data_IF_240872528545
#
_entry.id   IF_240872528545
#
_cell.length_a   1.000
_cell.length_b   1.000
_cell.length_c   1.000
_cell.angle_alpha   90.00
_cell.angle_beta   90.00
_cell.angle_gamma   90.00
#
_symmetry.space_group_name_H-M   'P 1'
#
loop_
_entity.id
_entity.type
_entity.pdbx_description
1 polymer ?
#
# COMPACT_ATOMS: atom_id res chain seq x y z
N UNK A 1 1.66 25.98 13.05
CA UNK A 1 0.85 26.95 12.17
C UNK A 1 0.27 25.86 11.37
N UNK A 2 -1.17 26.93 11.09
CA UNK A 2 -2.24 26.02 10.36
C UNK A 2 -2.12 25.67 8.88
N UNK A 3 -1.91 24.50 9.16
CA UNK A 3 -2.10 24.18 7.46
C UNK A 3 -2.96 24.85 6.79
N UNK A 4 -2.83 25.43 5.67
CA UNK A 4 -3.41 25.38 4.74
C UNK A 4 -4.94 25.24 4.44
N UNK A 5 -5.77 26.36 4.08
CA UNK A 5 -7.04 25.13 4.15
C UNK A 5 -7.19 24.41 2.74
N UNK A 6 -6.37 25.06 1.72
CA UNK A 6 -5.85 24.12 1.07
C UNK A 6 -5.16 23.00 0.94
N UNK A 7 -4.21 23.06 1.82
CA UNK A 7 -3.38 21.48 1.82
C UNK A 7 -4.04 20.87 2.63
N UNK A 8 -4.91 21.16 3.38
CA UNK A 8 -5.94 19.74 4.19
C UNK A 8 -6.96 19.72 3.42
N UNK A 9 -7.41 20.14 2.69
CA UNK A 9 -8.40 19.90 1.45
C UNK A 9 -7.67 18.22 0.53
N UNK A 10 -6.27 19.10 0.21
CA UNK A 10 -5.91 18.47 -1.00
C UNK A 10 -5.28 16.77 0.11
N UNK A 11 -5.37 16.94 1.03
CA UNK A 11 -4.69 15.62 1.75
C UNK A 11 -5.89 14.85 2.25
N UNK A 12 -6.95 14.90 2.67
CA UNK A 12 -8.02 14.68 2.89
C UNK A 12 -8.70 14.42 1.64
N UNK A 13 -8.91 14.64 0.44
CA UNK A 13 -9.38 14.16 -0.95
C UNK A 13 -8.27 13.00 -1.00
N UNK A 14 -6.95 13.23 -1.25
CA UNK A 14 -5.89 11.98 -1.45
C UNK A 14 -6.38 10.75 -0.91
N UNK A 15 -6.64 11.07 0.67
CA UNK A 15 -7.09 9.78 1.84
C UNK A 15 -8.32 9.56 1.07
N UNK A 16 -8.98 10.07 1.16
CA UNK A 16 -10.37 9.91 0.58
C UNK A 16 -10.36 8.69 -0.35
N UNK A 17 -9.65 9.40 -1.40
CA UNK A 17 -9.36 8.54 -2.68
C UNK A 17 -9.12 7.29 -2.91
N UNK A 18 -7.92 6.78 -2.13
CA UNK A 18 -7.00 5.90 -1.61
C UNK A 18 -8.05 5.11 -1.11
N UNK A 19 -8.69 5.06 0.16
CA UNK A 19 -9.49 4.36 0.66
C UNK A 19 -10.65 3.57 -0.54
N UNK A 20 -11.24 4.71 -1.33
CA UNK A 20 -12.31 3.74 -2.18
C UNK A 20 -11.50 3.40 -3.18
N UNK A 21 -10.33 3.75 -3.80
CA UNK A 21 -9.16 2.53 -4.28
C UNK A 21 -9.06 1.46 -3.89
N UNK A 22 -8.86 1.24 -2.63
CA UNK A 22 -8.63 0.01 -1.71
C UNK A 22 -9.82 -0.62 -2.25
N UNK A 23 -11.02 -0.17 -1.72
CA UNK A 23 -12.30 -1.22 -1.86
C UNK A 23 -12.49 -1.64 -3.00
N UNK A 24 -12.63 -0.55 -4.23
CA UNK A 24 -12.56 -0.97 -5.31
C UNK A 24 -11.86 -2.44 -5.51
N UNK A 25 -10.08 -2.22 -5.44
CA UNK A 25 -9.10 -2.80 -5.45
C UNK A 25 -9.29 -4.36 -4.90
N UNK A 26 -9.74 -4.23 -3.58
CA UNK A 26 -10.02 -5.73 -2.66
C UNK A 26 -11.09 -6.09 -3.29
N UNK A 27 -12.76 -5.24 -3.74
CA UNK A 27 -14.22 -5.97 -4.85
C UNK A 27 -13.12 -6.67 -6.07
N UNK A 28 -12.36 -6.19 -6.44
CA UNK A 28 -11.67 -6.95 -7.51
C UNK A 28 -11.11 -8.26 -7.49
N UNK A 29 -10.11 -7.61 -6.33
CA UNK A 29 -8.87 -9.09 -6.17
C UNK A 29 -10.11 -10.39 -5.42
N UNK A 30 -11.49 -10.15 -4.66
CA UNK A 30 -12.18 -11.12 -4.02
C UNK A 30 -13.66 -11.35 -5.46
N UNK A 31 -13.38 -10.84 -6.70
CA UNK A 31 -14.42 -11.23 -7.41
C UNK A 31 -13.90 -12.19 -8.43
N UNK A 32 -14.86 -13.24 -8.92
CA UNK A 32 -14.39 -14.21 -9.53
C UNK A 32 -14.84 -13.86 -11.07
N UNK A 33 -14.29 -12.34 -11.27
CA UNK A 33 -15.33 -12.55 -12.88
C UNK A 33 -13.86 -11.79 -13.66
N UNK A 34 -12.63 -11.95 -13.33
CA UNK A 34 -11.51 -11.57 -13.70
C UNK A 34 -11.41 -11.85 -15.69
N UNK A 35 -11.61 -12.96 -15.51
CA UNK A 35 -12.20 -13.60 -17.10
C UNK A 35 -13.47 -14.41 -17.45
N UNK A 36 -14.41 -14.24 -18.25
CA UNK A 36 -15.86 -14.87 -18.38
C UNK A 36 -16.13 -15.69 -19.64
N UNK A 37 -16.16 -16.74 -19.27
CA UNK A 37 -15.87 -17.78 -20.58
C UNK A 37 -17.89 -18.39 -20.38
N UNK A 38 -18.25 -18.38 -22.04
CA UNK A 38 -19.65 -18.95 -21.79
C UNK A 38 -19.58 -20.26 -22.54
N UNK A 39 -19.77 -21.44 -22.51
CA UNK A 39 -19.23 -23.03 -22.75
C UNK A 39 -20.30 -23.49 -23.28
N UNK A 40 -21.04 -23.47 -24.62
CA UNK A 40 -21.83 -23.47 -25.03
C UNK A 40 -22.41 -25.16 -25.19
N UNK A 41 -21.50 -26.02 -25.14
CA UNK A 41 -21.65 -27.71 -24.85
C UNK A 41 -22.09 -28.28 -23.59
N UNK A 42 -21.67 -27.44 -22.49
CA UNK A 42 -21.70 -27.46 -21.05
C UNK A 42 -23.41 -26.61 -20.67
N UNK A 43 -23.30 -25.35 -21.41
CA UNK A 43 -24.69 -24.93 -21.23
C UNK A 43 -23.78 -23.88 -19.47
N UNK A 44 -22.67 -23.40 -19.42
CA UNK A 44 -22.26 -23.11 -18.37
C UNK A 44 -21.64 -21.61 -18.41
N UNK A 45 -21.78 -20.84 -17.63
CA UNK A 45 -21.06 -19.43 -17.83
C UNK A 45 -19.56 -19.87 -16.67
N UNK A 46 -18.39 -19.73 -16.73
CA UNK A 46 -17.20 -20.03 -16.32
C UNK A 46 -16.98 -18.76 -15.71
N UNK A 47 -16.86 -18.49 -14.57
CA UNK A 47 -16.15 -16.74 -14.20
C UNK A 47 -14.90 -17.23 -13.31
N UNK A 48 -13.73 -16.89 -13.95
CA UNK A 48 -12.47 -17.23 -13.62
C UNK A 48 -11.52 -16.06 -12.89
N UNK A 49 -11.64 -16.22 -11.36
CA UNK A 49 -11.02 -15.23 -10.63
C UNK A 49 -9.31 -15.73 -10.27
N UNK A 50 -8.82 -14.60 -9.70
CA UNK A 50 -7.37 -14.90 -9.63
C UNK A 50 -6.59 -15.94 -8.83
N UNK A 51 -7.92 -16.18 -7.82
CA UNK A 51 -7.41 -17.81 -7.16
C UNK A 51 -8.58 -18.30 -6.37
N UNK A 52 -9.56 -18.21 -7.26
CA UNK A 52 -11.39 -19.11 -7.44
C UNK A 52 -11.23 -19.04 -8.78
N UNK A 53 -12.34 -19.99 -8.67
CA UNK A 53 -13.33 -20.21 -10.19
C UNK A 53 -14.69 -20.52 -9.78
N UNK A 54 -15.74 -19.69 -10.19
CA UNK A 54 -17.11 -19.74 -10.10
C UNK A 54 -17.91 -20.59 -11.46
N UNK A 55 -18.57 -21.50 -10.94
CA UNK A 55 -19.52 -21.98 -12.54
C UNK A 55 -20.91 -21.74 -12.21
N UNK A 56 -21.50 -20.96 -13.26
CA UNK A 56 -23.27 -21.11 -12.99
C UNK A 56 -23.19 -21.94 -14.61
N UNK A 57 -24.51 -22.90 -14.40
CA UNK A 57 -24.99 -23.57 -15.01
C UNK A 57 -26.56 -23.13 -15.56
N UNK A 58 -26.27 -22.65 -16.90
CA UNK A 58 -27.58 -21.97 -17.67
C UNK A 58 -28.92 -23.18 -17.91
N UNK A 59 -30.10 -23.16 -17.08
CA UNK A 59 -31.49 -23.52 -17.14
C UNK A 59 -31.91 -23.71 -18.57
N UNK A 60 -32.54 -24.54 -18.93
CA UNK A 60 -33.57 -24.67 -19.84
C UNK A 60 -34.83 -24.61 -19.51
N UNK A 61 -35.47 -23.87 -20.29
CA UNK A 61 -37.47 -23.84 -20.49
C UNK A 61 -37.61 -25.46 -19.87
N UNK A 62 -38.50 -25.43 -18.72
CA UNK A 62 -39.95 -26.16 -18.92
C UNK A 62 -40.94 -25.36 -17.87
N UNK A 63 -40.93 -24.02 -17.58
CA UNK A 63 -42.26 -23.59 -16.67
C UNK A 63 -42.40 -22.51 -16.65
N UNK A 64 -43.43 -21.62 -17.37
CA UNK A 64 -44.07 -20.15 -17.16
C UNK A 64 -43.91 -19.25 -15.96
N UNK A 65 -43.55 -20.39 -14.88
CA UNK A 65 -43.05 -19.44 -13.25
C UNK A 65 -41.76 -19.21 -12.86
N UNK A 66 -40.77 -20.21 -13.39
CA UNK A 66 -39.22 -20.04 -12.87
C UNK A 66 -38.21 -19.51 -13.78
N UNK A 67 -38.56 -17.95 -14.19
CA UNK A 67 -37.94 -17.16 -15.33
C UNK A 67 -37.17 -16.26 -13.93
N UNK A 68 -36.93 -16.73 -12.77
CA UNK A 68 -36.49 -15.53 -11.94
C UNK A 68 -35.01 -16.17 -11.16
N UNK A 69 -35.26 -17.80 -11.27
CA UNK A 69 -34.19 -18.62 -10.03
C UNK A 69 -33.10 -18.99 -10.97
N UNK A 70 -32.36 -17.80 -11.10
CA UNK A 70 -30.70 -17.91 -11.54
C UNK A 70 -30.27 -19.03 -10.77
N UNK A 71 -29.73 -19.96 -11.19
CA UNK A 71 -29.00 -21.11 -10.28
C UNK A 71 -27.49 -20.40 -9.48
N UNK A 72 -27.35 -20.84 -8.53
CA UNK A 72 -26.17 -20.13 -7.41
C UNK A 72 -24.78 -20.62 -8.15
N UNK A 73 -23.90 -19.65 -8.08
CA UNK A 73 -22.59 -20.03 -8.59
C UNK A 73 -22.10 -21.12 -7.59
N UNK A 74 -21.38 -21.50 -8.06
CA UNK A 74 -20.50 -23.01 -7.17
C UNK A 74 -19.32 -22.50 -7.95
N UNK A 75 -18.44 -22.09 -6.31
CA UNK A 75 -17.04 -21.29 -6.35
C UNK A 75 -16.10 -22.48 -5.61
N UNK A 76 -15.15 -22.60 -6.32
CA UNK A 76 -14.41 -23.47 -5.91
C UNK A 76 -12.47 -22.58 -6.30
N UNK A 77 -11.95 -23.40 -4.84
CA UNK A 77 -10.55 -22.78 -4.77
C UNK A 77 -9.90 -23.26 -5.83
N UNK A 78 -8.14 -22.41 -6.79
CA UNK A 78 -7.08 -22.84 -7.19
C UNK A 78 -6.40 -23.44 -6.50
N UNK A 79 -6.57 -23.59 -5.26
CA UNK A 79 -5.57 -23.92 -4.04
C UNK A 79 -5.52 -25.49 -3.33
N UNK A 80 -6.70 -26.36 -4.02
CA UNK A 80 -7.13 -27.37 -3.31
C UNK A 80 -6.64 -28.43 -4.13
N UNK A 81 -5.40 -28.66 -3.46
CA UNK A 81 -4.28 -29.98 -4.28
C UNK A 81 -4.89 -31.39 -3.99
N UNK A 82 -6.54 -31.43 -2.90
CA UNK A 82 -7.15 -32.82 -3.35
C UNK A 82 -7.72 -32.87 -4.87
N UNK A 83 -8.33 -31.22 -5.61
CA UNK A 83 -9.00 -31.27 -7.03
C UNK A 83 -7.78 -31.06 -7.89
N UNK A 84 -6.77 -30.41 -7.46
CA UNK A 84 -5.54 -31.38 -8.57
C UNK A 84 -5.13 -32.45 -8.38
N UNK A 85 -5.35 -32.92 -8.02
CA UNK A 85 -4.80 -34.85 -7.58
C UNK A 85 -6.07 -35.69 -8.04
N UNK A 86 -6.88 -35.31 -8.15
CA UNK A 86 -8.28 -35.60 -9.42
C UNK A 86 -7.76 -35.52 -10.34
N UNK A 87 -8.01 -34.16 -10.80
CA UNK A 87 -7.32 -33.97 -12.28
C UNK A 87 -6.38 -34.46 -12.90
N UNK A 88 -5.44 -34.47 -12.07
CA UNK A 88 -3.96 -35.15 -12.50
C UNK A 88 -4.15 -37.06 -12.74
N UNK A 89 -5.01 -37.38 -12.05
CA UNK A 89 -5.03 -38.84 -12.15
C UNK A 89 -6.40 -39.03 -13.21
N UNK A 90 -7.14 -38.31 -13.07
CA UNK A 90 -7.96 -38.33 -14.46
C UNK A 90 -7.53 -37.70 -15.88
N UNK A 91 -6.34 -37.17 -16.27
CA UNK A 91 -5.93 -36.47 -17.05
C UNK A 91 -4.94 -37.50 -17.68
N UNK A 92 -4.38 -38.52 -16.57
CA UNK A 92 -3.46 -39.58 -17.05
C UNK A 92 -3.94 -40.86 -17.58
N UNK A 93 -5.88 -41.11 -17.64
CA UNK A 93 -6.52 -41.78 -18.13
C UNK A 93 -6.91 -41.36 -19.29
N UNK A 94 -7.30 -40.56 -19.61
CA UNK A 94 -8.18 -39.69 -20.60
C UNK A 94 -6.93 -38.86 -22.08
N UNK A 95 -6.40 -39.69 -22.41
CA UNK A 95 -5.23 -38.69 -23.62
C UNK A 95 -6.26 -39.02 -24.99
N UNK A 96 -7.91 -38.87 -24.99
CA UNK A 96 -8.77 -38.71 -26.30
C UNK A 96 -10.23 -38.35 -25.78
N UNK A 97 -10.65 -37.34 -24.84
CA UNK A 97 -12.10 -36.71 -24.75
C UNK A 97 -11.73 -34.88 -23.92
N UNK A 98 -11.85 -33.99 -25.18
CA UNK A 98 -12.22 -32.59 -25.17
C UNK A 98 -12.52 -31.90 -24.08
N UNK A 99 -13.21 -33.08 -22.71
CA UNK A 99 -13.59 -32.17 -21.35
C UNK A 99 -12.37 -32.23 -20.73
N UNK A 100 -11.29 -32.60 -20.67
CA UNK A 100 -9.89 -32.64 -19.80
C UNK A 100 -9.20 -31.27 -20.56
N UNK A 101 -9.87 -30.66 -21.11
CA UNK A 101 -8.64 -29.35 -21.53
C UNK A 101 -9.09 -28.13 -20.76
N UNK A 102 -10.30 -28.28 -20.07
CA UNK A 102 -11.13 -27.79 -19.22
C UNK A 102 -10.65 -27.59 -17.53
N UNK A 103 -9.96 -28.63 -17.42
CA UNK A 103 -9.34 -28.71 -16.12
C UNK A 103 -7.71 -28.45 -15.92
N UNK A 104 -7.40 -27.86 -17.63
CA UNK A 104 -5.68 -27.16 -17.30
C UNK A 104 -6.23 -25.83 -16.80
N UNK A 105 -7.32 -25.02 -17.04
CA UNK A 105 -7.61 -23.81 -16.25
C UNK A 105 -8.07 -23.66 -14.83
N UNK A 106 -7.98 -25.16 -13.81
CA UNK A 106 -7.79 -24.76 -12.72
C UNK A 106 -6.38 -24.93 -12.19
N UNK A 107 -5.47 -25.12 -13.03
CA UNK A 107 -4.07 -24.29 -12.34
C UNK A 107 -3.34 -23.07 -11.97
N UNK A 108 -2.75 -23.34 -11.01
CA UNK A 108 -2.83 -21.90 -10.21
C UNK A 108 -1.43 -21.56 -10.63
N UNK A 109 -1.42 -20.99 -12.08
CA UNK A 109 -0.20 -20.52 -12.94
C UNK A 109 0.77 -19.57 -12.27
N UNK A 110 1.87 -19.48 -12.57
CA UNK A 110 2.98 -18.18 -12.42
C UNK A 110 2.34 -16.96 -12.54
N UNK A 111 1.41 -16.98 -13.55
CA UNK A 111 1.34 -15.76 -13.52
C UNK A 111 0.51 -15.15 -12.79
N UNK A 112 -0.70 -16.16 -12.27
CA UNK A 112 -1.45 -15.55 -11.11
C UNK A 112 -0.73 -15.34 -9.97
N UNK A 113 -0.01 -16.17 -9.34
CA UNK A 113 1.05 -15.52 -8.24
C UNK A 113 1.85 -14.55 -8.08
N UNK A 114 2.07 -14.14 -9.29
CA UNK A 114 3.09 -12.96 -9.58
C UNK A 114 1.78 -11.65 -9.38
N UNK A 115 0.54 -11.77 -10.21
CA UNK A 115 -0.28 -10.60 -10.10
C UNK A 115 -0.86 -10.68 -8.75
N UNK A 116 -1.13 -11.44 -7.67
CA UNK A 116 -1.57 -11.94 -6.58
C UNK A 116 -0.75 -11.18 -5.75
N UNK A 117 0.66 -11.39 -5.71
CA UNK A 117 1.85 -10.56 -5.16
C UNK A 117 1.86 -9.55 -5.08
N UNK A 118 1.54 -8.74 -6.51
CA UNK A 118 1.71 -7.48 -6.64
C UNK A 118 0.34 -6.56 -5.94
N UNK A 119 -0.77 -7.62 -5.90
CA UNK A 119 -1.90 -6.64 -5.53
C UNK A 119 -1.71 -6.77 -3.67
N UNK A 120 -1.63 -8.11 -2.72
CA UNK A 120 -1.77 -7.82 -1.52
C UNK A 120 -0.01 -7.06 -1.58
N UNK A 121 1.17 -7.06 -1.85
CA UNK A 121 2.04 -5.98 -1.64
C UNK A 121 1.17 -4.50 -2.23
N UNK A 122 0.94 -4.54 -2.95
CA UNK A 122 0.19 -2.74 -3.15
C UNK A 122 -0.56 -2.35 -2.19
N UNK A 123 -1.94 -3.42 -1.80
CA UNK A 123 -2.62 -2.97 -0.57
C UNK A 123 -1.73 -2.40 0.53
N UNK A 124 -0.92 -3.56 1.33
CA UNK A 124 0.29 -3.20 2.10
C UNK A 124 0.69 -1.89 2.28
N UNK A 125 0.99 -1.55 1.01
CA UNK A 125 1.57 0.04 0.48
C UNK A 125 0.53 1.43 0.81
N UNK A 126 -0.74 1.01 -0.17
CA UNK A 126 -1.22 1.94 0.26
C UNK A 126 -1.82 1.82 1.41
N UNK A 127 -1.59 0.63 2.55
CA UNK A 127 -2.07 0.89 3.83
C UNK A 127 -1.40 1.91 4.85
N UNK A 128 0.26 1.41 4.20
CA UNK A 128 0.75 2.59 4.92
C UNK A 128 0.91 4.10 4.59
N UNK A 129 0.75 4.05 3.54
CA UNK A 129 0.36 5.51 2.77
C UNK A 129 -0.89 6.28 3.89
N UNK A 130 -1.65 5.46 3.89
CA UNK A 130 -2.82 5.87 4.45
C UNK A 130 -2.24 6.55 6.69
N UNK A 131 -1.71 5.39 6.85
CA UNK A 131 -0.95 5.73 8.15
C UNK A 131 -0.01 6.94 8.31
N UNK A 132 0.74 6.74 7.48
CA UNK A 132 1.50 8.39 7.21
C UNK A 132 1.00 9.41 6.87
N UNK A 133 0.03 9.22 6.11
CA UNK A 133 -1.10 10.92 5.15
C UNK A 133 -2.00 11.23 6.62
N UNK A 134 -2.22 10.33 7.49
CA UNK A 134 -3.24 10.67 8.78
C UNK A 134 -1.86 11.54 9.81
N UNK A 135 -0.66 10.91 10.02
CA UNK A 135 0.37 11.44 10.40
C UNK A 135 1.21 12.49 10.05
N UNK A 136 0.66 13.14 8.62
CA UNK A 136 1.59 14.52 8.17
C UNK A 136 1.44 15.48 8.92
N UNK A 137 0.23 16.12 9.72
CA UNK A 137 0.23 17.53 10.38
C UNK A 137 0.87 17.14 11.39
N UNK A 138 1.29 16.40 11.74
CA UNK A 138 1.99 15.99 13.05
C UNK A 138 3.88 16.25 12.80
N UNK A 139 3.88 14.90 12.03
CA UNK A 139 5.46 14.94 11.57
C UNK A 139 5.71 15.29 9.79
N UNK A 140 6.18 16.66 9.90
CA UNK A 140 6.77 16.84 8.50
C UNK A 140 7.28 15.77 7.40
N UNK A 141 8.45 15.21 8.07
CA UNK A 141 8.86 14.35 7.28
C UNK A 141 7.85 12.77 6.60
N UNK A 142 6.88 12.73 7.64
CA UNK A 142 5.66 11.19 7.02
C UNK A 142 5.03 11.71 6.08
N UNK A 143 5.06 13.38 5.20
CA UNK A 143 4.86 13.67 3.79
C UNK A 143 5.01 12.71 2.95
N UNK A 144 6.79 12.49 2.97
CA UNK A 144 7.38 11.75 1.69
C UNK A 144 7.10 10.86 2.04
N UNK A 145 7.04 9.76 2.74
CA UNK A 145 6.33 8.34 3.44
C UNK A 145 5.35 8.08 2.42
N UNK A 146 4.34 8.99 2.86
CA UNK A 146 2.66 9.31 2.26
C UNK A 146 3.04 9.01 0.75
N UNK A 147 3.56 10.12 -0.17
CA UNK A 147 3.93 10.36 -1.36
C UNK A 147 4.90 8.93 -1.67
N UNK A 148 5.84 8.49 -1.51
CA UNK A 148 6.52 7.60 -1.81
C UNK A 148 5.76 5.92 -1.91
N UNK A 149 5.35 5.94 -0.85
CA UNK A 149 4.55 4.32 -0.18
C UNK A 149 3.36 4.83 -1.22
N UNK A 150 2.82 5.59 -1.54
CA UNK A 150 1.38 5.82 -2.79
C UNK A 150 2.23 5.47 -4.16
N UNK A 151 3.53 5.28 -4.24
CA UNK A 151 3.97 5.60 -5.46
C UNK A 151 4.03 4.47 -5.67
N UNK A 152 4.69 3.55 -5.09
CA UNK A 152 5.23 2.50 -5.14
C UNK A 152 3.98 1.81 -5.11
N UNK A 153 2.62 2.09 -4.23
CA UNK A 153 1.77 1.31 -4.43
C UNK A 153 0.57 1.00 -5.88
N UNK A 154 0.81 2.11 -6.62
CA UNK A 154 0.22 2.54 -7.47
C UNK A 154 1.05 1.93 -8.74
N UNK A 155 2.73 1.94 -8.98
CA UNK A 155 3.11 0.84 -9.40
C UNK A 155 2.82 -0.40 -9.76
N UNK A 156 3.15 -1.32 -8.63
CA UNK A 156 2.63 -2.29 -8.32
C UNK A 156 1.21 -2.90 -9.02
N UNK A 157 0.29 -2.00 -8.48
CA UNK A 157 -0.97 -2.01 -8.97
C UNK A 157 -1.03 -1.97 -10.37
N UNK A 158 -0.22 -1.33 -10.83
CA UNK A 158 -0.70 -1.32 -12.61
C UNK A 158 0.58 -2.19 -13.36
N UNK A 159 1.32 -2.60 -12.62
CA UNK A 159 2.50 -4.25 -13.10
C UNK A 159 1.19 -5.12 -12.76
N UNK A 160 0.24 -5.45 -11.42
CA UNK A 160 -0.40 -6.10 -11.41
C UNK A 160 -1.60 -6.36 -12.84
N UNK A 161 -2.26 -4.93 -12.74
CA UNK A 161 -3.11 -5.11 -14.18
C UNK A 161 -2.53 -5.67 -15.53
N UNK A 162 -1.26 -5.23 -15.20
CA UNK A 162 -0.43 -5.15 -16.91
C UNK A 162 -0.20 -6.54 -17.04
N UNK A 163 0.30 -7.26 -16.55
CA UNK A 163 0.54 -8.71 -16.50
C UNK A 163 -0.46 -9.63 -16.45
N UNK A 164 -1.76 -9.29 -15.92
CA UNK A 164 -3.03 -10.00 -16.13
C UNK A 164 -3.64 -9.58 -17.75
N UNK A 165 -3.18 -8.28 -18.10
CA UNK A 165 -3.76 -7.81 -19.41
C UNK A 165 -2.74 -8.70 -20.90
N UNK A 166 -1.61 -8.53 -20.25
CA UNK A 166 -0.49 -9.65 -21.24
C UNK A 166 -1.44 -11.22 -21.27
N UNK A 167 -1.14 -11.43 -20.01
CA UNK A 167 -1.57 -12.85 -19.93
C UNK A 167 -3.00 -13.14 -20.14
N UNK A 168 -4.05 -12.43 -20.00
CA UNK A 168 -5.22 -12.92 -20.53
C UNK A 168 -5.29 -12.80 -21.98
N UNK A 169 -4.19 -11.34 -22.78
CA UNK A 169 -5.32 -11.57 -24.44
C UNK A 169 -3.54 -12.71 -25.22
N UNK A 170 -2.83 -13.31 -24.39
CA UNK A 170 -1.69 -14.33 -24.82
C UNK A 170 -3.21 -15.49 -25.43
N UNK A 171 -2.58 -16.26 -26.52
CA UNK A 171 -3.50 -17.02 -27.27
C UNK A 171 -3.83 -18.61 -26.62
N UNK A 172 -2.50 -18.84 -25.79
CA UNK A 172 -3.40 -20.42 -25.05
C UNK A 172 -4.37 -19.70 -24.39
N UNK A 173 -4.36 -19.02 -23.60
CA UNK A 173 -5.13 -18.16 -22.23
C UNK A 173 -6.41 -17.43 -22.62
N UNK A 174 -6.40 -17.54 -24.40
CA UNK A 174 -7.51 -16.28 -24.54
C UNK A 174 -8.67 -17.69 -24.95
N UNK A 175 -8.15 -18.38 -25.68
CA UNK A 175 -9.02 -19.48 -26.08
C UNK A 175 -9.23 -20.74 -25.54
N UNK A 176 -10.05 -21.29 -24.67
CA UNK A 176 -10.45 -22.38 -23.96
C UNK A 176 -10.79 -23.44 -25.31
N UNK A 177 -10.02 -24.15 -25.40
CA UNK A 177 -10.64 -25.67 -26.38
C UNK A 177 -11.92 -26.38 -25.90
N UNK A 178 -12.92 -26.79 -26.14
CA UNK A 178 -13.68 -27.46 -25.72
C UNK A 178 -13.95 -28.66 -26.18
N UNK A 179 -14.64 -29.91 -26.13
CA UNK A 179 -15.25 -31.06 -27.08
C UNK A 179 -15.46 -30.90 -28.68
N UNK A 180 -16.27 -29.74 -28.92
CA UNK A 180 -17.03 -29.56 -30.28
C UNK A 180 -16.03 -28.12 -30.63
N UNK A 181 -15.66 -27.83 -29.84
CA UNK A 181 -15.04 -25.98 -30.17
C UNK A 181 -14.18 -25.44 -29.88
N UNK A 182 -13.82 -24.01 -29.90
CA UNK A 182 -13.01 -23.13 -29.20
C UNK A 182 -14.07 -21.89 -28.29
N UNK A 183 -13.33 -21.81 -27.49
CA UNK A 183 -14.23 -20.37 -26.58
C UNK A 183 -13.15 -19.28 -26.30
N UNK A 184 -14.16 -18.06 -26.63
CA UNK A 184 -13.54 -16.96 -26.45
C UNK A 184 -13.21 -16.29 -25.05
N UNK A 185 -12.22 -16.49 -24.04
CA UNK A 185 -12.41 -15.67 -22.84
C UNK A 185 -12.18 -14.47 -22.93
N UNK A 186 -13.68 -13.78 -22.41
CA UNK A 186 -13.52 -11.97 -22.15
C UNK A 186 -13.04 -11.97 -20.96
N UNK A 187 -12.30 -10.65 -20.92
CA UNK A 187 -12.09 -9.57 -19.76
C UNK A 187 -13.29 -9.59 -18.88
N UNK A 188 -13.52 -9.69 -17.55
CA UNK A 188 -14.64 -9.57 -16.66
C UNK A 188 -14.54 -8.56 -16.12
N UNK A 189 -15.57 -8.20 -15.27
CA UNK A 189 -15.50 -6.79 -14.57
C UNK A 189 -15.18 -6.54 -13.53
N UNK A 190 -14.22 -7.64 -12.69
CA UNK A 190 -13.52 -7.28 -11.61
C UNK A 190 -12.42 -7.29 -12.26
N UNK A 191 -11.61 -7.47 -13.27
CA UNK A 191 -10.29 -6.69 -13.95
C UNK A 191 -10.87 -5.02 -14.01
N UNK A 192 -11.96 -4.60 -14.30
CA UNK A 192 -12.18 -3.15 -14.66
C UNK A 192 -12.57 -2.55 -12.98
N UNK A 193 -13.31 -3.50 -12.28
CA UNK A 193 -13.17 -3.12 -10.85
C UNK A 193 -11.80 -2.25 -10.32
N UNK A 194 -10.79 -3.64 -10.29
CA UNK A 194 -9.33 -3.13 -9.85
C UNK A 194 -8.59 -2.29 -10.55
N UNK A 195 -8.93 -2.45 -11.78
CA UNK A 195 -8.54 -0.64 -12.83
C UNK A 195 -8.75 0.10 -12.58
N UNK A 196 -10.38 0.70 -12.09
CA UNK A 196 -10.83 1.62 -11.65
C UNK A 196 -10.14 1.98 -10.18
N UNK A 197 -9.53 1.07 -9.24
CA UNK A 197 -8.96 1.26 -8.10
C UNK A 197 -7.48 1.84 -8.10
N UNK A 198 -7.23 1.29 -8.94
CA UNK A 198 -5.66 1.68 -9.73
C UNK A 198 -5.81 3.06 -10.28
N UNK A 199 -6.88 3.58 -10.79
CA UNK A 199 -7.17 5.18 -11.55
C UNK A 199 -6.74 6.07 -10.60
N UNK A 200 -7.69 5.66 -9.49
CA UNK A 200 -8.57 6.45 -8.23
C UNK A 200 -7.04 6.63 -7.01
N UNK A 201 -5.72 5.32 -7.50
CA UNK A 201 -4.75 5.55 -6.71
C UNK A 201 -4.18 6.81 -7.36
N UNK A 202 -3.75 6.85 -9.08
CA UNK A 202 -3.31 7.69 -9.93
C UNK A 202 -3.78 9.26 -9.56
N UNK A 203 -5.27 9.81 -9.02
CA UNK A 203 -5.57 11.01 -8.87
C UNK A 203 -4.97 10.99 -7.78
N UNK A 204 -5.18 10.24 -6.82
CA UNK A 204 -4.74 10.40 -4.74
C UNK A 204 -3.25 11.02 -5.37
N UNK A 205 -2.53 10.30 -5.96
CA UNK A 205 -0.92 10.65 -6.10
C UNK A 205 -0.82 11.81 -6.90
N UNK A 206 -1.70 12.34 -7.57
CA UNK A 206 -1.56 13.66 -8.18
C UNK A 206 -1.38 14.72 -6.99
N UNK A 207 -2.68 14.12 -5.94
CA UNK A 207 -3.06 15.28 -4.96
C UNK A 207 -2.00 15.19 -3.75
N UNK A 208 -1.48 13.76 -3.52
CA UNK A 208 -0.13 13.67 -2.31
C UNK A 208 1.28 14.15 -3.11
N UNK A 209 1.29 14.26 -4.36
CA UNK A 209 2.65 15.22 -4.84
C UNK A 209 2.33 16.77 -4.24
N UNK A 210 0.90 17.07 -4.65
CA UNK A 210 0.58 18.23 -4.14
C UNK A 210 0.94 19.42 -3.09
N UNK A 211 0.50 17.92 -2.51
CA UNK A 211 0.48 18.49 -0.96
C UNK A 211 1.58 18.30 -0.45
N UNK A 212 2.59 17.56 -0.87
CA UNK A 212 4.34 17.17 -0.67
C UNK A 212 4.72 18.71 -0.72
N UNK A 213 4.30 18.96 -2.32
CA UNK A 213 5.30 20.35 -2.52
C UNK A 213 5.06 21.79 -1.14
N UNK A 214 3.30 21.38 -1.27
CA UNK A 214 3.26 22.64 -0.31
C UNK A 214 3.86 22.74 0.99
N UNK A 215 3.62 21.56 1.69
CA UNK A 215 4.50 21.41 3.52
C UNK A 215 5.85 21.52 2.77
N UNK A 216 6.82 21.27 2.13
CA UNK A 216 7.82 21.79 1.42
C UNK A 216 8.17 23.07 1.54
N UNK A 217 7.24 24.04 0.54
CA UNK A 217 7.91 25.39 -0.12
C UNK A 217 7.06 25.86 0.88
N UNK A 218 6.60 26.16 2.28
CA UNK A 218 5.90 26.99 3.28
C UNK A 218 7.32 26.54 4.19
N UNK A 219 7.61 25.28 4.27
CA UNK A 219 8.77 25.00 5.32
C UNK A 219 9.86 25.87 4.97
N UNK A 220 10.37 25.86 4.09
CA UNK A 220 11.44 26.84 3.22
C UNK A 220 11.36 27.94 3.38
N UNK A 221 10.25 28.68 3.49
CA UNK A 221 9.97 30.41 3.52
C UNK A 221 9.88 30.31 5.25
N UNK A 222 9.68 29.80 6.08
CA UNK A 222 9.56 29.66 7.38
C UNK A 222 10.83 29.67 8.32
N UNK A 223 12.28 28.82 7.47
CA UNK A 223 13.19 28.88 7.84
C UNK A 223 14.17 30.30 7.49
N UNK A 224 13.90 30.96 6.38
CA UNK A 224 14.06 31.83 5.63
C UNK A 224 13.42 32.66 6.74
N UNK A 225 12.52 33.32 7.47
CA UNK A 225 12.23 34.13 8.19
C UNK A 225 12.98 33.93 9.32
N UNK A 226 13.11 32.44 9.93
CA UNK A 226 14.08 33.25 11.17
C UNK A 226 15.48 33.24 10.75
N UNK A 227 16.30 33.36 9.83
CA UNK A 227 17.71 33.75 9.36
C UNK A 227 17.55 34.72 8.98
N UNK A 228 16.57 35.58 8.17
CA UNK A 228 16.45 36.88 8.06
C UNK A 228 15.68 37.99 8.71
N UNK A 229 15.76 38.11 10.28
CA UNK A 229 15.28 38.79 11.44
C UNK A 229 17.02 39.57 11.61
N UNK A 230 16.90 40.85 11.22
CA UNK A 230 18.19 41.43 11.47
C UNK A 230 18.08 41.67 13.33
N UNK A 231 18.70 41.75 14.08
CA UNK A 231 18.58 42.21 15.55
C UNK A 231 18.72 43.67 14.84
N UNK A 232 17.35 44.75 14.99
CA UNK A 232 17.77 45.97 14.74
C UNK A 232 16.54 46.71 16.39
N UNK A 233 17.50 46.21 17.55
CA UNK A 233 17.90 46.50 18.63
C UNK A 233 18.96 47.06 19.19
N UNK A 234 19.40 48.20 19.57
CA UNK A 234 20.94 48.36 20.23
C UNK A 234 21.40 47.96 21.14
N UNK A 235 22.40 48.10 20.94
CA UNK A 235 23.45 47.65 22.30
C UNK A 235 23.55 48.48 23.68
N UNK A 236 22.30 48.22 23.88
CA UNK A 236 22.62 49.04 25.46
C UNK A 236 23.67 47.67 26.64
N UNK A 237 24.80 48.50 26.42
CA UNK A 237 25.68 48.02 27.73
C UNK A 237 25.09 48.34 28.80
N UNK A 238 25.64 47.54 29.43
CA UNK A 238 25.13 47.55 31.16
C UNK A 238 25.72 48.38 32.43
N UNK A 239 25.06 49.89 32.35
CA UNK A 239 25.85 51.11 32.84
C UNK A 239 26.35 50.79 34.72
N UNK A 240 27.33 50.92 34.94
CA UNK A 240 27.82 50.93 36.12
C UNK A 240 27.33 51.84 37.03
N UNK A 241 26.29 50.97 37.91
CA UNK A 241 25.64 51.76 38.80
C UNK A 241 26.39 52.45 39.97
N UNK A 242 26.47 53.24 40.63
CA UNK A 242 27.49 53.93 40.78
C UNK A 242 26.89 53.74 42.32
N UNK A 243 27.48 53.69 43.91
CA UNK A 243 26.82 53.28 45.11
C UNK A 243 26.47 54.78 45.29
N UNK A 244 25.66 54.57 46.14
CA UNK A 244 25.29 55.60 46.89
C UNK A 244 24.30 54.96 48.61
N UNK A 245 24.90 55.66 49.44
CA UNK A 245 25.12 54.93 50.25
C UNK A 245 24.38 55.92 51.27
N UNK A 246 23.11 55.65 52.13
CA UNK A 246 22.86 55.47 53.34
C UNK A 246 21.49 54.90 54.40
N UNK A 247 21.78 54.49 55.59
CA UNK A 247 20.89 54.00 56.37
C UNK A 247 20.49 52.12 56.32
N UNK A 248 21.41 51.63 57.21
CA UNK A 248 20.64 51.02 58.60
C UNK A 248 19.45 50.04 58.91
N UNK A 249 20.09 48.95 59.08
CA UNK A 249 19.88 47.99 60.44
C UNK A 249 19.89 46.67 60.38
N UNK A 250 20.67 46.00 60.73
CA UNK A 250 20.30 44.36 61.27
C UNK A 250 20.93 43.49 60.67
N UNK A 251 21.92 42.43 60.85
CA UNK A 251 22.79 41.49 61.67
C UNK A 251 22.78 40.30 61.44
N UNK A 252 23.43 40.07 60.88
CA UNK A 252 24.07 38.43 61.74
C UNK A 252 25.34 38.02 61.43
N UNK A 253 26.34 37.37 61.99
CA UNK A 253 27.88 37.24 61.91
C UNK A 253 28.13 35.60 61.03
N UNK A 254 29.59 35.69 61.18
CA UNK A 254 30.32 34.49 60.70
C UNK A 254 30.45 34.38 59.20
N UNK A 255 31.68 34.49 58.73
CA UNK A 255 33.14 34.15 59.27
C UNK A 255 32.89 32.67 59.19
N UNK A 256 34.22 31.82 57.86
CA UNK A 256 35.13 31.10 57.96
C UNK A 256 35.56 31.20 56.54
N UNK A 257 37.05 31.55 56.59
CA UNK A 257 38.05 31.61 55.57
C UNK A 257 39.01 30.30 55.41
N UNK A 258 38.94 29.46 54.13
CA UNK A 258 39.99 28.96 53.98
C UNK A 258 40.72 28.62 52.88
N UNK A 259 41.27 28.91 52.08
CA UNK A 259 42.20 28.40 51.12
C UNK A 259 43.38 27.55 51.34
N UNK A 260 44.46 27.72 51.16
CA UNK A 260 44.83 26.62 49.47
C UNK A 260 45.46 25.58 49.05
N UNK A 261 45.34 25.06 48.53
CA UNK A 261 46.98 24.60 47.35
C UNK A 261 47.63 22.99 47.67
N UNK A 262 48.27 22.56 46.47
CA UNK A 262 48.83 21.45 46.04
C UNK A 262 48.73 20.10 45.75
N UNK A 263 49.17 19.88 44.47
CA UNK A 263 49.85 19.62 43.78
C UNK A 263 50.01 18.65 42.53
N UNK A 264 50.50 18.73 41.20
CA UNK A 264 51.07 17.63 40.30
C UNK A 264 50.68 16.52 40.06
N UNK A 265 50.98 16.13 38.67
CA UNK A 265 50.58 15.05 37.52
C UNK A 265 51.79 14.10 38.18
N UNK A 266 51.55 12.52 36.99
CA UNK A 266 51.00 12.47 36.16
C UNK A 266 50.74 11.14 35.72
N UNK A 267 50.32 10.93 34.56
CA UNK A 267 50.14 9.13 33.75
C UNK A 267 51.07 8.28 33.95
N UNK A 268 50.79 6.53 33.97
CA UNK A 268 50.65 5.83 32.51
C UNK A 268 49.94 4.95 32.73
N UNK A 269 49.40 4.72 31.60
CA UNK A 269 48.58 3.07 30.76
C UNK A 269 49.70 2.61 30.66
N UNK A 270 49.52 0.89 29.96
CA UNK A 270 48.05 0.77 29.82
C UNK A 270 48.40 -0.98 30.29
N UNK A 271 47.12 -1.92 30.28
CA UNK A 271 47.33 -3.29 29.53
C UNK A 271 45.95 -4.16 29.78
N UNK A 272 46.26 -4.62 28.59
CA UNK A 272 45.35 -5.96 27.91
C UNK A 272 44.92 -7.12 28.82
N UNK A 273 43.81 -8.14 28.02
CA UNK A 273 43.64 -9.02 28.69
C UNK A 273 42.56 -8.82 27.86
N UNK A 274 42.27 -9.97 26.78
CA UNK A 274 42.08 -10.89 26.14
C UNK A 274 41.27 -12.47 26.73
N UNK A 275 40.61 -12.86 26.08
CA UNK A 275 40.39 -13.98 26.18
C UNK A 275 39.48 -14.72 27.42
N UNK A 276 38.18 -15.34 27.75
CA UNK A 276 37.98 -16.55 26.98
C UNK A 276 36.07 -16.61 26.22
N UNK A 277 35.97 -17.81 25.30
CA UNK A 277 35.11 -18.48 24.97
C UNK A 277 34.10 -18.60 26.00
N UNK A 278 32.42 -19.05 25.76
CA UNK A 278 32.34 -19.93 25.43
C UNK A 278 30.30 -19.94 24.50
#
# INVERSE_FOLDING_TARGET
>A
MPSTAVQKLLLVLSICLIIFGLGLTIAGAFSPAWQVVDIREFRAEHQHGLWWDCVRAEKHVVAVGDFYDETPLHCMYKFDNSAEMVIDDTLRGVDQDGAAGESEHHRFWGWHKIILFFIIFSQLLASVSICSGACAPCFHPTAFVFTISLFLSLLCSVIADGVFFLAANRVDNRFVQGMVGTYEQRIGYAFYLHLGGTVCWGFAFICAILTTYKFFTNGSRSESKYFLEPTNGQPERPLLKKPNQSSLKHSSLASYDKSPRHTQQPMPAPRIYRETSA
#
